data_IF_138068586448
#
_entry.id   IF_138068586448
#
_cell.length_a   1.000
_cell.length_b   1.000
_cell.length_c   1.000
_cell.angle_alpha   90.00
_cell.angle_beta   90.00
_cell.angle_gamma   90.00
#
_symmetry.space_group_name_H-M   'P 1'
#
loop_
_entity.id
_entity.type
_entity.pdbx_description
1 polymer ?
#
# COMPACT_ATOMS: atom_id res chain seq x y z
N UNK A 1 3.06 18.99 22.86
CA UNK A 1 3.87 19.08 21.51
C UNK A 1 3.64 20.01 20.23
N UNK A 2 4.34 20.82 20.06
CA UNK A 2 4.59 21.58 18.94
C UNK A 2 4.56 20.85 17.68
N UNK A 3 3.94 21.26 16.57
CA UNK A 3 3.76 20.83 14.95
C UNK A 3 5.49 20.19 14.75
N UNK A 4 6.14 21.03 14.79
CA UNK A 4 7.82 19.94 14.96
C UNK A 4 7.98 18.73 15.12
N UNK A 5 7.95 18.56 16.69
CA UNK A 5 7.91 17.86 17.64
C UNK A 5 6.80 16.97 16.81
N UNK A 6 5.95 16.76 16.83
CA UNK A 6 4.76 15.82 15.94
C UNK A 6 5.18 15.57 15.20
N UNK A 7 5.64 16.03 13.91
CA UNK A 7 6.36 15.83 12.36
C UNK A 7 7.33 14.95 12.92
N UNK A 8 8.39 15.24 13.83
CA UNK A 8 9.30 14.09 13.90
C UNK A 8 8.74 12.80 14.01
N UNK A 9 8.12 12.67 15.54
CA UNK A 9 7.40 11.88 16.09
C UNK A 9 6.76 10.89 14.71
N UNK A 10 6.25 11.64 13.73
CA UNK A 10 5.27 10.77 12.28
C UNK A 10 6.79 10.24 11.76
N UNK A 11 7.69 11.11 11.52
CA UNK A 11 8.75 10.27 10.96
C UNK A 11 9.44 9.20 11.06
N UNK A 12 9.73 8.84 12.46
CA UNK A 12 9.93 7.76 13.28
C UNK A 12 9.65 6.83 12.87
N UNK A 13 8.29 6.92 12.72
CA UNK A 13 6.92 5.64 12.36
C UNK A 13 7.34 4.91 10.54
N UNK A 14 7.99 6.38 9.86
CA UNK A 14 8.05 5.89 8.93
C UNK A 14 9.65 5.42 8.39
N UNK A 15 10.55 5.51 9.18
CA UNK A 15 12.02 4.83 9.70
C UNK A 15 12.08 3.70 10.14
N UNK A 16 11.02 3.98 11.18
CA UNK A 16 11.05 2.30 11.76
C UNK A 16 10.49 1.34 10.39
N UNK A 17 9.61 1.83 9.70
CA UNK A 17 9.30 1.14 8.50
C UNK A 17 10.15 0.51 7.27
N UNK A 18 11.12 1.42 7.25
CA UNK A 18 12.29 1.29 6.11
C UNK A 18 13.18 0.62 6.91
N UNK A 19 13.43 0.38 8.33
CA UNK A 19 14.72 -0.07 8.81
C UNK A 19 14.43 -1.45 9.04
N UNK A 20 12.94 -1.85 9.03
CA UNK A 20 12.02 -2.98 9.82
C UNK A 20 12.18 -4.02 7.78
N UNK A 21 12.05 -3.29 7.00
CA UNK A 21 11.82 -4.15 5.71
C UNK A 21 13.05 -5.52 5.91
N UNK A 22 14.08 -4.91 5.34
CA UNK A 22 15.04 -6.50 5.30
C UNK A 22 15.08 -7.69 6.12
N UNK A 23 14.83 -6.91 7.20
CA UNK A 23 14.42 -7.95 8.21
C UNK A 23 13.08 -8.73 8.56
N UNK A 24 12.42 -8.08 8.14
CA UNK A 24 10.88 -8.63 7.95
C UNK A 24 10.74 -9.92 6.60
N UNK A 25 11.46 -9.73 5.75
CA UNK A 25 11.66 -10.66 4.57
C UNK A 25 12.37 -11.91 5.45
N UNK A 26 13.71 -11.72 6.21
CA UNK A 26 14.33 -12.70 6.79
C UNK A 26 13.40 -13.47 7.74
N UNK A 27 12.49 -12.82 8.66
CA UNK A 27 11.79 -13.21 9.30
C UNK A 27 10.18 -14.27 9.07
N UNK A 28 9.95 -13.85 8.34
CA UNK A 28 8.86 -14.68 6.90
C UNK A 28 9.64 -15.57 6.79
N UNK A 29 10.93 -15.90 6.41
CA UNK A 29 11.35 -17.02 5.74
C UNK A 29 11.63 -17.87 6.57
N UNK A 30 12.31 -17.48 7.83
CA UNK A 30 12.55 -18.43 9.08
C UNK A 30 11.74 -18.82 10.05
N UNK A 31 10.92 -18.28 10.32
CA UNK A 31 9.84 -18.34 11.05
C UNK A 31 7.89 -18.61 10.40
N UNK A 32 8.13 -17.88 9.36
CA UNK A 32 7.57 -18.16 8.39
C UNK A 32 5.99 -17.25 9.00
N UNK A 33 5.01 -16.67 7.94
CA UNK A 33 4.33 -15.87 8.04
C UNK A 33 3.50 -15.33 9.16
N UNK A 34 2.60 -16.55 9.42
CA UNK A 34 1.56 -16.63 11.04
C UNK A 34 2.69 -16.39 12.40
N UNK A 35 3.48 -16.81 12.71
CA UNK A 35 4.32 -16.80 13.87
C UNK A 35 4.78 -14.97 13.85
N UNK A 36 5.69 -14.64 12.77
CA UNK A 36 5.73 -12.92 12.43
C UNK A 36 4.62 -12.20 12.73
N UNK A 37 3.44 -12.52 11.79
CA UNK A 37 2.32 -11.56 12.18
C UNK A 37 2.03 -11.75 13.62
N UNK A 38 1.57 -12.65 14.40
CA UNK A 38 1.38 -12.82 15.77
C UNK A 38 2.66 -11.65 16.90
N UNK A 39 3.51 -12.29 16.80
CA UNK A 39 5.03 -11.31 17.35
C UNK A 39 4.41 -10.18 16.94
N UNK A 40 4.82 -9.57 16.15
CA UNK A 40 4.91 -8.20 15.28
C UNK A 40 3.40 -7.62 15.63
N UNK A 41 2.37 -7.87 15.62
CA UNK A 41 1.06 -7.51 16.44
C UNK A 41 0.76 -7.42 17.42
N UNK A 42 1.50 -8.01 18.86
CA UNK A 42 1.91 -8.45 20.11
C UNK A 42 2.49 -7.23 19.94
N UNK A 43 3.70 -7.14 19.66
CA UNK A 43 4.64 -6.02 19.81
C UNK A 43 4.09 -4.55 19.63
N UNK A 44 3.41 -4.29 18.57
CA UNK A 44 2.60 -3.58 18.14
C UNK A 44 1.51 -3.12 19.19
N UNK A 45 0.74 -3.43 19.31
CA UNK A 45 -0.06 -3.25 20.73
C UNK A 45 0.59 -2.58 21.72
N UNK A 46 1.37 -3.41 22.27
CA UNK A 46 2.49 -2.45 23.24
C UNK A 46 3.55 -1.54 23.12
N UNK A 47 3.62 -1.12 21.67
CA UNK A 47 4.23 -0.11 21.17
C UNK A 47 2.81 1.22 21.75
N UNK A 48 1.88 0.91 21.77
CA UNK A 48 0.23 1.59 21.14
C UNK A 48 0.04 2.16 22.81
N UNK A 49 0.60 1.20 23.41
CA UNK A 49 -0.26 0.98 25.03
C UNK A 49 0.70 2.37 25.73
N UNK A 50 2.20 1.88 25.24
CA UNK A 50 3.19 2.36 26.04
C UNK A 50 3.36 4.11 25.82
N UNK A 51 3.01 4.25 24.15
CA UNK A 51 2.60 5.84 23.68
C UNK A 51 1.16 6.48 24.60
N UNK A 52 0.46 5.37 24.71
CA UNK A 52 -0.41 6.05 25.57
C UNK A 52 -0.33 6.25 27.17
N UNK A 53 0.27 5.59 27.44
CA UNK A 53 0.84 5.67 28.95
C UNK A 53 1.81 6.25 29.70
N UNK A 54 2.76 6.55 28.83
CA UNK A 54 4.03 7.60 28.87
C UNK A 54 4.12 9.03 28.59
N UNK A 55 4.16 10.26 28.93
CA UNK A 55 4.56 11.14 28.43
C UNK A 55 6.08 11.96 28.25
N UNK A 56 6.24 11.22 27.53
CA UNK A 56 7.85 10.58 27.29
C UNK A 56 8.50 11.12 25.63
N UNK A 57 8.74 12.12 25.09
CA UNK A 57 9.18 12.69 23.80
C UNK A 57 10.07 11.45 23.25
N UNK A 58 11.07 10.92 24.01
CA UNK A 58 12.19 10.27 23.52
C UNK A 58 11.40 8.71 23.67
N UNK A 59 11.03 8.25 24.33
CA UNK A 59 10.43 6.94 24.52
C UNK A 59 8.83 6.76 23.52
N UNK A 60 8.52 8.06 23.44
CA UNK A 60 7.66 8.09 22.12
C UNK A 60 7.58 7.42 20.87
N UNK A 61 8.94 8.35 20.52
CA UNK A 61 9.65 8.09 19.27
C UNK A 61 10.24 6.95 18.68
N UNK A 62 10.84 6.16 20.14
CA UNK A 62 11.39 4.87 20.28
C UNK A 62 10.00 3.82 19.85
N UNK A 63 8.96 4.18 20.87
CA UNK A 63 7.97 2.84 20.50
C UNK A 63 7.08 3.43 18.91
N UNK A 64 7.31 4.51 18.21
CA UNK A 64 6.70 4.68 17.29
C UNK A 64 7.52 3.72 16.06
N UNK A 65 8.74 4.03 16.33
CA UNK A 65 10.24 3.17 15.42
C UNK A 65 9.55 1.89 15.68
N UNK A 66 9.46 1.59 16.66
CA UNK A 66 9.04 -0.15 16.78
C UNK A 66 7.47 -0.35 15.97
N UNK A 67 6.17 0.28 16.58
CA UNK A 67 4.82 0.71 15.43
C UNK A 67 5.14 0.31 13.86
N UNK A 68 5.69 0.98 13.50
CA UNK A 68 5.82 1.39 12.45
C UNK A 68 6.95 0.13 11.67
N UNK A 69 8.34 -0.59 12.54
CA UNK A 69 8.66 -1.47 11.83
C UNK A 69 7.46 -2.78 11.99
N UNK A 70 6.61 -3.05 13.24
CA UNK A 70 5.85 -3.90 13.58
C UNK A 70 4.62 -3.88 11.92
N UNK A 71 4.71 -2.25 11.58
CA UNK A 71 3.54 -2.11 10.95
C UNK A 71 3.91 -2.94 9.19
N UNK A 72 5.10 -2.71 8.99
CA UNK A 72 5.60 -3.35 7.89
C UNK A 72 6.08 -4.61 7.70
N UNK A 73 6.38 -5.16 9.14
CA UNK A 73 6.40 -6.72 8.95
C UNK A 73 5.26 -7.30 8.92
N UNK A 74 4.14 -6.73 9.22
CA UNK A 74 2.73 -7.27 8.91
C UNK A 74 2.50 -7.56 7.82
N UNK A 75 2.76 -6.17 7.07
CA UNK A 75 2.43 -6.06 5.81
C UNK A 75 3.00 -6.87 4.70
N UNK A 76 4.92 -7.43 5.06
CA UNK A 76 5.11 -7.85 4.09
C UNK A 76 4.50 -9.27 4.53
N UNK A 77 4.67 -9.89 5.50
CA UNK A 77 3.55 -11.50 5.88
C UNK A 77 2.35 -11.61 5.37
N UNK A 78 1.93 -10.77 5.32
CA UNK A 78 0.57 -10.58 4.70
C UNK A 78 0.91 -10.79 2.96
N UNK A 79 1.46 -10.10 2.31
CA UNK A 79 1.68 -9.73 0.99
C UNK A 79 2.03 -11.22 0.60
N UNK A 80 3.22 -11.52 1.43
CA UNK A 80 4.16 -13.21 1.02
C UNK A 80 2.92 -14.21 0.89
N UNK A 81 2.55 -14.46 2.35
CA UNK A 81 1.57 -15.50 2.21
C UNK A 81 0.07 -15.01 0.77
N UNK A 82 -0.43 -13.82 0.94
CA UNK A 82 -1.15 -13.51 -0.38
C UNK A 82 -1.11 -14.23 -1.73
N UNK A 83 0.28 -13.92 -2.10
CA UNK A 83 0.75 -14.49 -2.87
C UNK A 83 0.55 -16.00 -3.10
N UNK A 84 1.17 -16.60 -2.28
CA UNK A 84 1.40 -18.02 -1.77
C UNK A 84 0.08 -18.86 -1.95
N UNK A 85 -1.04 -17.75 -1.35
CA UNK A 85 -2.59 -18.34 -1.63
C UNK A 85 -3.07 -18.41 -3.52
N UNK A 86 -2.63 -17.43 -3.89
CA UNK A 86 -3.19 -16.77 -5.05
C UNK A 86 -2.40 -17.75 -5.97
N UNK A 87 -0.92 -18.66 -5.69
CA UNK A 87 -0.18 -19.51 -5.99
C UNK A 87 -0.68 -21.12 -5.98
N UNK A 88 -1.41 -20.83 -4.98
CA UNK A 88 -2.12 -22.30 -4.75
C UNK A 88 -3.60 -23.02 -5.49
N UNK A 89 -4.33 -21.22 -5.27
CA UNK A 89 -5.59 -21.37 -5.52
C UNK A 89 -6.03 -21.47 -7.57
N UNK A 90 -5.02 -20.40 -7.54
CA UNK A 90 -4.99 -20.61 -9.55
C UNK A 90 -6.52 -18.80 -9.23
N UNK A 91 -6.27 -18.21 -8.15
CA UNK A 91 -7.73 -17.16 -8.25
C UNK A 91 -6.59 -15.86 -8.16
N UNK A 92 -7.14 -14.58 -8.17
CA UNK A 92 -6.46 -12.82 -8.02
C UNK A 92 -7.07 -12.99 -6.84
N UNK A 93 -6.83 -12.74 -5.70
CA UNK A 93 -7.68 -12.27 -4.14
C UNK A 93 -6.44 -11.23 -4.09
N UNK A 94 -5.74 -11.03 -4.39
CA UNK A 94 -4.59 -9.36 -3.63
C UNK A 94 -5.52 -8.48 -3.52
N UNK A 95 -6.13 -8.08 -4.25
CA UNK A 95 -7.03 -6.93 -4.38
C UNK A 95 -8.08 -7.31 -3.30
N UNK A 96 -9.04 -8.30 -2.91
CA UNK A 96 -9.68 -8.54 -1.76
C UNK A 96 -8.85 -8.12 -0.58
N UNK A 97 -7.46 -8.97 -0.06
CA UNK A 97 -6.53 -8.63 0.56
C UNK A 97 -6.72 -6.84 1.17
N UNK A 98 -5.76 -6.59 -0.43
CA UNK A 98 -5.65 -4.74 0.08
C UNK A 98 -7.27 -4.73 0.41
N UNK A 99 -8.53 -4.68 -0.47
CA UNK A 99 -9.95 -4.51 0.54
C UNK A 99 -9.80 -4.50 1.66
N UNK A 100 -9.61 -5.69 2.20
CA UNK A 100 -9.47 -5.88 3.62
C UNK A 100 -9.28 -5.33 4.53
N UNK A 101 -8.00 -4.96 3.84
CA UNK A 101 -6.75 -3.92 4.95
C UNK A 101 -7.74 -2.33 5.27
N UNK A 102 -8.41 -1.96 3.84
CA UNK A 102 -8.76 -0.71 3.52
C UNK A 102 -9.85 -0.49 4.58
N UNK A 103 -11.10 -1.89 4.65
CA UNK A 103 -12.00 -2.22 5.65
C UNK A 103 -11.67 -1.87 7.21
N UNK A 104 -10.04 -2.56 7.22
CA UNK A 104 -9.89 -2.48 8.57
C UNK A 104 -9.48 -0.88 8.99
N UNK A 105 -9.19 -0.31 8.08
CA UNK A 105 -8.75 1.31 8.57
C UNK A 105 -9.92 1.69 9.22
N UNK A 106 -11.04 1.77 7.89
CA UNK A 106 -12.48 2.39 8.20
C UNK A 106 -12.87 2.16 9.73
N UNK A 107 -12.95 1.00 10.13
CA UNK A 107 -13.31 0.26 11.16
C UNK A 107 -12.84 0.63 12.42
N UNK A 108 -11.88 0.61 12.41
CA UNK A 108 -10.81 0.77 13.25
C UNK A 108 -10.70 2.42 13.06
N UNK A 109 -10.85 3.29 12.59
CA UNK A 109 -11.26 4.84 12.18
C UNK A 109 -12.53 5.16 13.35
N UNK A 110 -13.64 4.30 12.92
CA UNK A 110 -14.37 4.67 13.17
C UNK A 110 -14.98 3.84 14.60
N UNK A 111 -14.32 3.21 15.03
CA UNK A 111 -14.41 2.51 16.76
C UNK A 111 -13.75 3.84 17.44
N UNK A 112 -12.61 4.18 16.95
CA UNK A 112 -11.72 5.25 17.55
C UNK A 112 -12.66 6.02 17.86
N UNK A 113 -13.43 6.83 16.88
CA UNK A 113 -13.90 8.04 16.63
C UNK A 113 -15.21 8.12 17.89
N UNK A 114 -16.08 6.83 17.64
CA UNK A 114 -17.00 6.24 18.77
C UNK A 114 -16.64 6.36 19.86
N UNK A 115 -15.33 5.86 20.55
CA UNK A 115 -15.32 5.87 21.96
C UNK A 115 -14.92 7.13 22.12
N UNK A 116 -14.08 7.93 21.36
CA UNK A 116 -13.94 9.31 21.46
C UNK A 116 -15.47 10.17 21.63
N UNK A 117 -16.00 9.85 20.49
CA UNK A 117 -17.78 10.61 20.63
C UNK A 117 -18.71 10.35 22.32
N UNK A 118 -18.25 8.96 22.66
CA UNK A 118 -18.69 8.80 24.01
C UNK A 118 -17.46 9.32 24.93
N UNK A 119 -16.96 10.40 24.92
CA UNK A 119 -17.03 10.94 26.01
C UNK A 119 -15.22 10.28 26.83
N UNK A 120 -15.43 8.67 26.50
CA UNK A 120 -14.25 7.50 27.18
C UNK A 120 -12.07 8.40 26.74
N UNK A 121 -11.71 8.15 27.91
CA UNK A 121 -10.59 8.94 27.68
C UNK A 121 -9.43 8.01 26.60
N UNK A 122 -8.73 9.11 26.13
CA UNK A 122 -7.37 8.07 25.29
C UNK A 122 -7.01 6.88 25.64
N UNK A 123 -6.80 7.26 26.99
CA UNK A 123 -5.88 5.72 27.40
C UNK A 123 -7.12 4.33 27.35
N UNK A 124 -8.03 4.53 27.82
CA UNK A 124 -9.39 3.42 27.66
C UNK A 124 -9.97 3.02 26.14
N UNK A 125 -9.47 4.44 25.56
CA UNK A 125 -9.78 3.78 24.17
C UNK A 125 -8.71 3.18 23.45
N UNK A 126 -7.61 3.46 23.55
CA UNK A 126 -6.58 2.44 23.28
C UNK A 126 -6.69 1.26 23.50
N UNK A 127 -6.69 1.15 24.78
CA UNK A 127 -6.86 -0.01 25.38
C UNK A 127 -8.09 -0.96 24.87
N UNK A 128 -9.71 -0.67 24.63
CA UNK A 128 -10.31 -1.13 24.19
C UNK A 128 -10.14 -1.52 22.68
N UNK A 129 -9.72 -0.73 21.92
CA UNK A 129 -9.11 -0.89 20.78
C UNK A 129 -7.86 -1.88 20.69
N UNK A 130 -7.27 -2.06 21.14
CA UNK A 130 -6.50 -3.21 20.96
C UNK A 130 -6.86 -4.36 21.46
N UNK A 131 -7.51 -4.47 22.78
CA UNK A 131 -8.10 -6.05 23.15
C UNK A 131 -9.09 -6.39 21.57
N UNK A 132 -9.90 -5.43 21.12
CA UNK A 132 -10.79 -5.88 20.05
C UNK A 132 -9.66 -6.10 18.55
N UNK A 133 -8.77 -5.59 18.22
CA UNK A 133 -7.60 -5.76 17.05
C UNK A 133 -6.77 -7.11 17.73
N UNK A 134 -6.02 -7.78 18.81
CA UNK A 134 -5.85 -8.76 19.27
C UNK A 134 -6.80 -9.70 19.22
N UNK A 135 -8.06 -9.69 19.48
CA UNK A 135 -8.88 -10.91 19.65
C UNK A 135 -9.14 -11.10 17.77
N UNK A 136 -9.55 -10.25 17.24
CA UNK A 136 -9.47 -9.90 15.63
C UNK A 136 -8.28 -10.71 15.01
N UNK A 137 -7.50 -10.66 15.77
CA UNK A 137 -5.76 -10.98 14.75
C UNK A 137 -6.05 -12.83 15.59
N UNK A 138 -6.25 -12.84 16.54
CA UNK A 138 -6.10 -14.51 17.26
C UNK A 138 -7.34 -15.35 16.48
N UNK A 139 -8.20 -14.43 16.00
CA UNK A 139 -9.51 -15.27 14.84
C UNK A 139 -9.35 -15.72 13.83
N UNK A 140 -8.54 -14.26 12.85
CA UNK A 140 -8.13 -14.32 11.48
C UNK A 140 -6.91 -14.83 11.14
N UNK A 141 -5.90 -14.83 12.06
CA UNK A 141 -4.51 -15.59 11.37
C UNK A 141 -4.66 -16.50 11.75
N UNK A 142 -5.26 -17.83 12.11
CA UNK A 142 -5.37 -19.50 12.23
C UNK A 142 -5.10 -19.71 11.15
N UNK A 143 -5.67 -19.30 9.68
CA UNK A 143 -5.67 -19.81 8.30
C UNK A 143 -4.03 -19.41 7.59
N UNK A 144 -3.74 -18.64 8.69
CA UNK A 144 -2.23 -17.92 7.76
C UNK A 144 -1.29 -19.37 7.22
N UNK A 145 -0.40 -19.36 5.70
CA UNK A 145 -0.30 -21.04 5.95
C UNK A 145 1.58 -20.64 6.32
N UNK A 146 1.68 -21.74 6.63
CA UNK A 146 3.10 -22.43 7.05
C UNK A 146 4.41 -22.08 6.39
N UNK A 147 5.62 -22.07 7.66
CA UNK A 147 6.61 -21.92 6.69
C UNK A 147 6.82 -23.23 6.09
N UNK A 148 6.47 -23.91 5.61
CA UNK A 148 6.85 -25.45 4.99
C UNK A 148 6.55 -24.93 3.93
N UNK A 149 4.87 -24.15 3.63
CA UNK A 149 4.70 -23.91 2.64
C UNK A 149 5.07 -22.74 1.80
N UNK A 150 5.38 -21.78 2.34
CA UNK A 150 5.80 -20.47 1.86
C UNK A 150 7.51 -20.89 1.47
N UNK A 151 8.07 -21.97 1.50
CA UNK A 151 9.70 -22.41 1.62
C UNK A 151 9.65 -23.07 0.06
N UNK A 152 8.18 -24.17 0.01
CA UNK A 152 8.28 -24.83 -1.15
C UNK A 152 8.14 -24.32 -2.64
N UNK A 153 7.41 -22.72 -2.19
CA UNK A 153 7.27 -22.05 -3.58
C UNK A 153 8.51 -21.44 -3.50
N UNK A 154 9.40 -20.98 -2.81
CA UNK A 154 10.89 -20.56 -3.43
C UNK A 154 11.57 -21.46 -4.87
N UNK A 155 11.47 -20.54 -5.20
CA UNK A 155 12.30 -21.74 -6.66
C UNK A 155 14.18 -21.72 -6.22
N UNK A 156 14.62 -22.46 -6.92
CA UNK A 156 15.94 -23.13 -6.43
C UNK A 156 16.67 -22.70 -5.57
N UNK A 157 17.24 -23.00 -4.23
CA UNK A 157 18.10 -23.04 -3.63
C UNK A 157 19.38 -21.58 -4.36
N UNK A 158 18.75 -20.61 -4.25
CA UNK A 158 19.84 -19.60 -4.46
C UNK A 158 21.50 -19.87 -3.94
N UNK A 159 22.48 -20.32 -4.97
CA UNK A 159 24.02 -20.34 -4.32
C UNK A 159 24.09 -19.19 -3.40
N UNK A 160 24.70 -19.08 -2.26
CA UNK A 160 24.91 -18.55 -1.40
C UNK A 160 26.00 -17.44 -1.57
N UNK A 161 26.28 -17.70 -2.76
CA UNK A 161 27.45 -17.24 -3.95
C UNK A 161 27.08 -16.69 -4.65
N UNK A 162 26.14 -16.20 -5.19
CA UNK A 162 25.34 -15.05 -5.92
C UNK A 162 25.53 -13.93 -5.80
N UNK A 163 26.26 -12.89 -6.02
CA UNK A 163 26.23 -11.61 -6.27
C UNK A 163 24.53 -11.14 -6.24
N UNK A 164 24.46 -10.24 -5.20
CA UNK A 164 22.88 -9.69 -4.88
C UNK A 164 22.34 -9.25 -6.09
N UNK A 165 21.73 -9.72 -6.99
CA UNK A 165 21.37 -9.50 -7.85
C UNK A 165 19.80 -8.84 -8.36
N UNK A 166 19.49 -7.41 -8.34
CA UNK A 166 18.06 -7.32 -8.28
C UNK A 166 17.54 -6.54 -9.97
N UNK A 167 16.98 -7.89 -10.23
CA UNK A 167 16.27 -7.76 -12.05
C UNK A 167 15.14 -6.36 -12.07
N UNK A 168 16.22 -5.68 -13.21
CA UNK A 168 15.68 -4.60 -13.68
C UNK A 168 14.26 -4.00 -13.64
N UNK A 169 13.14 -5.30 -14.01
CA UNK A 169 12.17 -5.33 -14.16
C UNK A 169 11.44 -4.94 -12.34
N UNK A 170 12.25 -5.43 -11.51
CA UNK A 170 11.62 -5.27 -9.72
C UNK A 170 11.49 -4.10 -9.35
N UNK A 171 13.06 -3.26 -10.42
CA UNK A 171 13.12 -1.96 -10.14
C UNK A 171 12.11 -1.50 -10.43
N UNK A 172 11.56 -1.16 -11.75
CA UNK A 172 10.49 -0.57 -12.72
C UNK A 172 9.45 -0.80 -12.07
N UNK A 173 8.85 -2.04 -11.74
CA UNK A 173 7.97 -1.81 -11.06
C UNK A 173 7.58 -1.35 -9.34
N UNK A 174 8.64 -1.56 -8.90
CA UNK A 174 8.84 -0.88 -7.60
C UNK A 174 8.61 0.94 -7.70
N UNK A 175 9.17 1.13 -8.71
CA UNK A 175 8.91 2.82 -9.34
C UNK A 175 7.48 3.14 -9.71
N UNK A 176 6.85 1.99 -10.38
CA UNK A 176 5.38 2.03 -10.70
C UNK A 176 4.72 2.34 -9.19
N UNK A 177 4.85 1.79 -8.29
CA UNK A 177 4.49 1.45 -7.20
C UNK A 177 4.99 2.47 -5.97
N UNK A 178 5.90 3.46 -6.26
CA UNK A 178 6.43 4.44 -5.84
C UNK A 178 5.32 6.01 -6.26
N UNK A 179 5.54 5.81 -7.39
CA UNK A 179 4.30 7.09 -8.10
C UNK A 179 2.85 6.76 -7.41
N UNK A 180 2.22 5.76 -7.37
CA UNK A 180 1.06 5.39 -7.05
C UNK A 180 0.47 5.57 -5.22
N UNK A 181 1.65 5.05 -4.43
CA UNK A 181 1.85 5.61 -3.81
C UNK A 181 2.29 7.21 -3.15
N UNK A 182 2.95 7.69 -3.91
CA UNK A 182 2.58 8.97 -4.07
C UNK A 182 1.41 9.39 -4.01
N UNK A 183 0.76 9.29 -4.80
CA UNK A 183 -0.50 9.90 -5.62
C UNK A 183 -1.60 9.73 -4.56
N UNK A 184 -1.47 8.32 -4.20
CA UNK A 184 -2.52 8.03 -2.28
C UNK A 184 -2.25 9.25 -1.10
N UNK A 185 -0.41 9.49 -0.85
CA UNK A 185 -0.16 10.42 0.34
C UNK A 185 -0.20 11.57 -0.58
N UNK A 186 -0.61 12.33 -1.78
CA UNK A 186 -0.86 13.47 -2.16
C UNK A 186 -1.96 13.70 -2.30
N UNK A 187 -3.46 12.91 -1.86
CA UNK A 187 -4.62 13.19 -1.42
C UNK A 187 -5.01 12.58 0.04
N UNK A 188 -3.84 12.21 0.41
CA UNK A 188 -4.15 11.86 1.92
C UNK A 188 -3.66 13.29 2.44
N UNK A 189 -2.63 13.97 2.11
CA UNK A 189 -2.04 14.66 2.93
C UNK A 189 -2.55 16.11 2.22
N UNK A 190 -2.91 16.11 1.23
CA UNK A 190 -2.82 17.52 0.62
C UNK A 190 -4.45 18.08 0.08
N UNK A 191 -5.47 16.75 -0.15
CA UNK A 191 -6.84 17.27 -1.04
C UNK A 191 -7.34 18.41 0.17
N UNK A 192 -7.52 18.43 1.62
CA UNK A 192 -7.96 18.97 2.17
C UNK A 192 -7.97 20.53 2.17
N UNK A 193 -6.12 20.50 2.32
CA UNK A 193 -5.74 21.85 2.05
C UNK A 193 -5.60 22.80 0.71
N UNK A 194 -5.88 21.61 -0.69
CA UNK A 194 -5.84 22.20 -1.62
C UNK A 194 -7.15 22.89 -1.76
N UNK A 195 -8.27 22.34 -1.70
CA UNK A 195 -9.55 22.77 -1.70
C UNK A 195 -9.78 23.95 -1.05
N UNK A 196 -9.44 23.77 0.24
CA UNK A 196 -9.55 24.82 1.31
C UNK A 196 -8.34 26.61 0.37
N UNK A 197 -7.48 26.33 0.20
CA UNK A 197 -6.72 27.25 -0.50
C UNK A 197 -7.41 27.97 -1.63
N UNK A 198 -7.70 26.58 -3.17
CA UNK A 198 -7.81 26.92 -3.93
C UNK A 198 -9.52 27.36 -4.30
N UNK A 199 -10.36 27.00 -3.36
CA UNK A 199 -11.51 26.45 -3.61
C UNK A 199 -12.20 27.26 -2.41
N UNK A 200 -11.45 27.75 -1.60
CA UNK A 200 -12.19 28.55 -0.29
C UNK A 200 -12.84 27.84 0.46
N UNK A 201 -12.96 26.76 0.18
CA UNK A 201 -13.64 25.71 1.29
C UNK A 201 -13.20 25.64 2.87
N UNK A 202 -14.46 25.57 3.54
CA UNK A 202 -13.99 25.55 4.97
C UNK A 202 -12.96 24.36 5.22
N UNK A 203 -12.07 25.06 6.31
CA UNK A 203 -10.99 23.40 6.96
C UNK A 203 -11.96 22.26 7.47
N UNK A 204 -13.05 22.76 8.21
CA UNK A 204 -14.05 22.30 8.93
C UNK A 204 -14.64 20.77 8.09
N UNK A 205 -14.62 21.29 6.62
CA UNK A 205 -15.65 19.94 5.69
C UNK A 205 -14.29 19.50 4.59
N UNK A 206 -13.38 20.22 4.70
CA UNK A 206 -12.35 20.08 3.68
C UNK A 206 -12.20 18.13 3.53
N UNK A 207 -11.44 17.62 4.76
CA UNK A 207 -11.97 16.37 5.07
C UNK A 207 -12.32 15.21 4.27
N UNK A 208 -13.94 16.06 4.04
CA UNK A 208 -14.74 14.94 2.83
C UNK A 208 -14.20 14.91 1.81
N UNK A 209 -13.44 15.67 1.20
CA UNK A 209 -12.46 15.18 0.01
C UNK A 209 -11.94 14.40 0.16
N UNK A 210 -11.05 13.66 0.86
CA UNK A 210 -10.16 12.66 1.02
C UNK A 210 -11.27 11.52 1.57
N UNK A 211 -11.95 11.83 2.37
CA UNK A 211 -13.04 10.55 2.40
C UNK A 211 -13.89 10.08 1.41
N UNK A 212 -14.21 10.81 0.20
CA UNK A 212 -14.57 10.16 -1.19
C UNK A 212 -13.75 9.36 -1.69
N UNK A 213 -11.82 10.36 -1.56
CA UNK A 213 -11.41 8.94 -2.18
C UNK A 213 -11.35 7.91 -1.77
N UNK A 214 -11.04 7.81 -0.06
CA UNK A 214 -11.01 6.49 1.07
C UNK A 214 -12.34 5.62 0.73
N UNK A 215 -13.50 6.28 0.05
CA UNK A 215 -14.71 5.56 0.20
C UNK A 215 -14.72 4.41 -1.06
N UNK A 216 -14.07 5.29 -2.23
CA UNK A 216 -14.14 4.93 -3.72
C UNK A 216 -13.16 3.84 -3.64
N UNK A 217 -11.60 4.13 -3.30
CA UNK A 217 -10.49 3.59 -3.38
C UNK A 217 -11.23 1.70 -2.68
N UNK A 218 -11.86 1.76 -1.36
CA UNK A 218 -12.35 1.09 -0.87
C UNK A 218 -13.13 0.19 -1.46
N UNK A 219 -14.20 0.62 -1.62
CA UNK A 219 -15.49 -0.23 -2.88
C UNK A 219 -14.70 -0.80 -3.97
N UNK A 220 -14.18 -0.31 -4.55
CA UNK A 220 -13.19 -1.00 -5.71
C UNK A 220 -11.87 -1.68 -5.60
N UNK A 221 -11.59 -1.58 -4.36
CA UNK A 221 -10.93 -2.66 -3.93
C UNK A 221 -11.40 -4.01 -3.50
N UNK A 222 -12.49 -4.04 -2.95
CA UNK A 222 -13.24 -5.32 -2.57
C UNK A 222 -14.27 -5.33 -3.87
N UNK A 223 -14.41 -5.44 -5.44
CA UNK A 223 -14.77 -5.38 -6.31
C UNK A 223 -13.33 -5.98 -7.10
N UNK A 224 -12.27 -5.85 -6.67
CA UNK A 224 -10.97 -5.62 -7.70
C UNK A 224 -11.08 -7.19 -8.35
N UNK A 225 -11.06 -8.49 -7.24
CA UNK A 225 -10.67 -9.65 -7.57
C UNK A 225 -11.50 -9.98 -9.24
N UNK A 226 -12.78 -9.58 -9.30
CA UNK A 226 -13.90 -9.63 -10.10
C UNK A 226 -13.56 -8.74 -11.33
N UNK A 227 -12.79 -7.35 -11.04
CA UNK A 227 -12.68 -6.68 -12.07
C UNK A 227 -11.10 -7.21 -12.75
N UNK A 228 -10.39 -8.00 -12.21
CA UNK A 228 -9.36 -8.60 -13.07
C UNK A 228 -9.56 -9.59 -13.46
N UNK A 229 -10.49 -10.49 -12.90
CA UNK A 229 -11.01 -11.72 -13.71
C UNK A 229 -11.54 -11.03 -14.92
N UNK A 230 -12.57 -10.35 -14.97
CA UNK A 230 -13.14 -10.11 -15.91
C UNK A 230 -12.43 -8.91 -17.64
N UNK A 231 -11.53 -8.12 -16.75
CA UNK A 231 -10.98 -6.93 -17.56
C UNK A 231 -9.18 -7.11 -17.82
N UNK A 232 -8.42 -8.31 -17.11
CA UNK A 232 -7.28 -8.76 -17.20
C UNK A 232 -6.06 -7.60 -16.08
N UNK A 233 -5.39 -8.22 -15.65
CA UNK A 233 -4.41 -7.18 -14.80
C UNK A 233 -3.79 -5.67 -15.86
N UNK A 234 -3.59 -6.20 -16.88
CA UNK A 234 -2.87 -4.95 -17.91
C UNK A 234 -4.01 -3.92 -17.70
N UNK A 235 -5.15 -4.16 -17.96
CA UNK A 235 -6.23 -3.16 -18.09
C UNK A 235 -5.94 -2.67 -16.90
N UNK A 236 -6.65 -3.83 -15.62
CA UNK A 236 -6.38 -3.18 -14.60
C UNK A 236 -5.42 -1.75 -14.06
N UNK A 237 -4.33 -2.45 -14.21
CA UNK A 237 -2.84 -1.32 -13.90
C UNK A 237 -3.08 0.01 -14.72
N UNK A 238 -3.27 -0.52 -16.18
CA UNK A 238 -3.19 0.66 -17.25
C UNK A 238 -4.64 1.82 -16.99
N UNK A 239 -5.67 0.95 -16.69
CA UNK A 239 -6.54 1.77 -16.47
C UNK A 239 -6.99 2.62 -15.01
N UNK A 240 -6.49 2.14 -14.18
CA UNK A 240 -6.26 2.46 -13.02
C UNK A 240 -5.46 4.07 -13.38
N UNK A 241 -4.26 3.73 -13.48
CA UNK A 241 -3.40 4.76 -13.60
C UNK A 241 -3.78 5.81 -14.34
N UNK A 242 -4.31 5.61 -15.33
CA UNK A 242 -5.29 6.75 -16.32
C UNK A 242 -6.70 7.49 -15.43
N UNK A 243 -7.29 6.42 -14.48
CA UNK A 243 -7.77 7.15 -13.83
C UNK A 243 -7.67 8.42 -12.84
N UNK A 244 -6.79 7.87 -12.16
CA UNK A 244 -5.81 8.63 -11.22
C UNK A 244 -5.41 10.19 -12.15
N UNK A 245 -4.58 9.76 -13.61
CA UNK A 245 -4.21 11.12 -14.20
C UNK A 245 -5.96 11.69 -14.66
N UNK A 246 -6.50 11.59 -15.09
CA UNK A 246 -7.98 11.96 -15.17
C UNK A 246 -8.25 12.99 -13.87
N UNK A 247 -8.41 12.20 -12.34
CA UNK A 247 -9.23 12.31 -11.55
C UNK A 247 -8.39 13.58 -11.13
N UNK A 248 -6.73 13.71 -11.26
CA UNK A 248 -6.13 14.83 -10.90
C UNK A 248 -6.20 15.92 -11.50
N UNK A 249 -6.33 15.84 -13.15
CA UNK A 249 -6.66 17.06 -13.99
C UNK A 249 -7.89 17.36 -13.80
N UNK A 250 -8.99 16.36 -13.59
CA UNK A 250 -10.12 17.08 -13.22
C UNK A 250 -10.19 18.36 -12.14
N UNK A 251 -9.85 17.68 -10.64
CA UNK A 251 -9.61 18.32 -9.62
C UNK A 251 -8.72 19.91 -9.79
N UNK A 252 -7.61 19.84 -10.76
CA UNK A 252 -6.99 21.37 -11.26
C UNK A 252 -8.05 21.99 -12.21
N UNK A 253 -8.01 21.45 -12.51
CA UNK A 253 -8.80 22.27 -14.34
C UNK A 253 -10.15 23.00 -14.15
N UNK A 254 -11.43 22.14 -13.18
CA UNK A 254 -12.45 22.62 -12.81
C UNK A 254 -12.22 23.32 -11.84
N UNK A 255 -13.17 24.48 -11.18
CA UNK A 255 -13.06 25.26 -10.33
C UNK A 255 -14.44 25.13 -9.81
N UNK A 256 -14.68 23.96 -9.20
CA UNK A 256 -15.81 23.09 -8.66
C UNK A 256 -15.76 22.62 -7.11
N UNK A 257 -16.37 22.31 -6.17
CA UNK A 257 -16.24 21.38 -5.22
C UNK A 257 -16.54 20.36 -5.90
N UNK A 258 -18.10 20.12 -6.48
CA UNK A 258 -18.56 18.74 -6.95
C UNK A 258 -17.24 18.05 -7.83
N UNK A 259 -16.81 18.74 -8.73
CA UNK A 259 -15.60 18.61 -9.57
C UNK A 259 -14.87 17.62 -9.15
N UNK A 260 -14.12 18.36 -7.73
CA UNK A 260 -12.88 18.04 -6.84
C UNK A 260 -13.30 17.03 -5.71
N UNK A 261 -14.67 16.81 -5.85
CA UNK A 261 -15.00 15.43 -4.96
C UNK A 261 -15.35 14.33 -5.81
N UNK A 262 -15.70 14.24 -6.95
CA UNK A 262 -15.29 13.35 -8.16
C UNK A 262 -14.11 12.91 -8.79
N UNK A 263 -13.55 14.24 -8.62
CA UNK A 263 -12.15 13.72 -9.30
C UNK A 263 -11.21 12.71 -7.93
N UNK A 264 -10.79 13.22 -6.80
CA UNK A 264 -10.40 12.75 -5.78
C UNK A 264 -11.37 11.32 -5.61
N UNK A 265 -12.24 11.07 -5.90
CA UNK A 265 -12.90 9.85 -6.15
C UNK A 265 -12.72 8.65 -7.09
N UNK A 266 -12.23 9.89 -8.68
CA UNK A 266 -11.63 9.16 -9.21
C UNK A 266 -10.52 8.17 -9.05
N UNK A 267 -9.65 9.11 -8.43
CA UNK A 267 -8.27 8.80 -8.23
C UNK A 267 -8.10 7.98 -6.96
N UNK A 268 -9.15 7.54 -6.02
CA UNK A 268 -9.64 6.04 -5.40
C UNK A 268 -9.77 5.13 -6.08
N UNK A 269 -10.56 5.00 -7.07
CA UNK A 269 -11.32 4.00 -7.69
C UNK A 269 -9.79 3.39 -8.74
N UNK A 270 -9.18 4.71 -9.16
CA UNK A 270 -7.90 3.97 -10.15
C UNK A 270 -6.98 3.06 -9.27
N UNK A 271 -6.59 3.87 -7.85
CA UNK A 271 -5.39 3.77 -7.13
C UNK A 271 -5.53 2.33 -6.38
N UNK A 272 -6.95 1.70 -6.42
CA UNK A 272 -7.55 0.83 -5.82
C UNK A 272 -6.65 -0.85 -5.95
N UNK A 273 -6.66 -0.95 -7.17
CA UNK A 273 -6.30 -2.30 -8.02
C UNK A 273 -4.59 -1.91 -8.67
N UNK A 274 -4.11 -0.84 -8.57
CA UNK A 274 -3.16 -0.46 -9.33
C UNK A 274 -1.72 -1.34 -8.75
N UNK A 275 -1.59 -1.37 -7.43
CA UNK A 275 -0.65 -1.56 -6.46
C UNK A 275 -0.41 -3.36 -6.47
N UNK A 276 -1.93 -3.47 -5.47
CA UNK A 276 -2.12 -5.22 -5.25
C UNK A 276 -1.92 -6.01 -6.53
N UNK A 277 -2.12 -5.47 -8.19
CA UNK A 277 -1.50 -6.27 -9.17
C UNK A 277 0.06 -6.09 -9.70
N UNK A 278 -0.04 -4.94 -9.17
CA UNK A 278 1.83 -4.98 -9.69
C UNK A 278 2.65 -5.70 -8.85
N UNK A 279 2.25 -5.85 -7.18
CA UNK A 279 2.93 -6.96 -6.59
C UNK A 279 2.60 -8.23 -6.68
N UNK A 280 1.14 -8.78 -7.27
CA UNK A 280 1.36 -10.16 -7.51
C UNK A 280 2.10 -10.00 -9.02
N UNK A 281 1.57 -9.56 -9.90
CA UNK A 281 3.10 -9.88 -11.60
C UNK A 281 4.22 -9.55 -10.79
N UNK A 282 4.40 -9.02 -9.97
CA UNK A 282 6.41 -9.36 -9.57
C UNK A 282 6.68 -10.81 -8.64
N UNK A 283 5.91 -10.63 -8.37
CA UNK A 283 6.21 -12.21 -7.83
C UNK A 283 6.75 -13.25 -9.19
N UNK A 284 5.98 -13.03 -9.89
CA UNK A 284 6.33 -13.95 -11.10
C UNK A 284 7.11 -13.41 -11.79
N UNK A 285 8.40 -12.64 -11.44
CA UNK A 285 9.48 -12.16 -11.84
C UNK A 285 10.70 -13.41 -11.62
N UNK A 286 11.64 -13.70 -12.70
CA UNK A 286 12.62 -14.81 -12.42
C UNK A 286 13.91 -14.20 -11.71
N UNK A 287 14.48 -14.83 -11.22
CA UNK A 287 15.97 -14.44 -10.41
C UNK A 287 16.02 -13.95 -9.23
N UNK A 288 15.01 -13.47 -8.84
CA UNK A 288 14.79 -13.33 -7.09
C UNK A 288 13.86 -13.96 -6.72
N UNK A 289 14.15 -14.16 -5.22
CA UNK A 289 12.89 -14.81 -4.31
C UNK A 289 11.72 -13.76 -3.95
N UNK A 290 10.94 -14.51 -4.19
CA UNK A 290 9.53 -14.05 -3.88
C UNK A 290 9.31 -12.97 -2.69
N UNK A 291 9.92 -13.19 -1.62
CA UNK A 291 9.69 -12.59 -0.16
C UNK A 291 10.79 -11.10 -0.81
N UNK A 292 12.16 -11.51 -1.17
CA UNK A 292 13.02 -10.30 -1.55
C UNK A 292 12.49 -9.46 -2.57
N UNK A 293 11.67 -9.54 -3.75
CA UNK A 293 10.89 -8.73 -4.14
C UNK A 293 9.53 -7.95 -3.89
N UNK A 294 8.73 -8.67 -3.22
CA UNK A 294 7.82 -7.87 -2.01
C UNK A 294 8.38 -7.23 -1.48
N UNK A 295 9.78 -7.34 -0.61
CA UNK A 295 10.13 -6.71 0.33
C UNK A 295 10.77 -5.46 -0.23
N UNK A 296 11.68 -5.46 -1.53
CA UNK A 296 11.88 -4.50 -2.27
C UNK A 296 11.21 -3.48 -2.54
N UNK A 297 9.75 -4.19 -3.69
CA UNK A 297 8.77 -3.13 -3.60
C UNK A 297 8.31 -2.28 -3.07
N UNK A 298 7.42 -2.96 -2.14
CA UNK A 298 7.23 -2.41 -0.50
C UNK A 298 8.42 -1.54 0.13
N UNK A 299 9.29 -1.48 -0.16
CA UNK A 299 10.18 -0.64 0.54
C UNK A 299 10.59 0.87 -0.78
N UNK A 300 10.48 0.46 -2.09
CA UNK A 300 9.92 1.27 -2.91
C UNK A 300 9.18 2.32 -2.92
N UNK A 301 8.26 1.66 -2.55
CA UNK A 301 6.82 1.80 -2.61
C UNK A 301 6.28 2.94 -1.63
N UNK A 302 6.76 2.34 -0.31
CA UNK A 302 6.40 2.73 0.70
C UNK A 302 7.14 3.93 1.21
N UNK A 303 8.16 4.28 0.02
CA UNK A 303 9.13 5.80 -0.01
C UNK A 303 7.70 6.66 -0.32
N UNK A 304 7.26 6.00 -1.56
CA UNK A 304 6.23 7.01 -2.00
C UNK A 304 5.22 8.09 -1.30
N UNK A 305 4.52 7.05 -0.10
CA UNK A 305 4.01 7.53 0.75
C UNK A 305 4.67 8.88 1.41
N UNK A 306 5.36 8.23 1.86
CA UNK A 306 6.63 9.18 2.79
C UNK A 306 7.29 10.22 2.13
N UNK A 307 7.74 10.58 1.45
CA UNK A 307 8.21 11.41 0.28
C UNK A 307 7.55 12.20 -0.37
N UNK A 308 6.12 11.48 -1.19
CA UNK A 308 5.31 12.54 -2.33
C UNK A 308 4.83 13.49 -1.28
N UNK A 309 4.10 13.72 -0.09
CA UNK A 309 4.13 14.16 1.00
C UNK A 309 4.74 16.14 0.82
N UNK A 310 6.17 15.40 0.80
CA UNK A 310 7.18 16.17 1.27
C UNK A 310 7.39 17.20 -0.23
N UNK A 311 7.64 16.37 -1.34
CA UNK A 311 7.44 16.60 -2.81
C UNK A 311 7.01 17.74 -3.26
N UNK A 312 5.72 17.54 -2.79
CA UNK A 312 4.11 18.28 -3.28
C UNK A 312 4.48 19.56 -2.64
N UNK A 313 4.72 19.29 -1.15
CA UNK A 313 4.87 20.51 -0.31
C UNK A 313 5.93 21.53 -0.58
N UNK A 314 7.17 20.95 -1.17
CA UNK A 314 8.15 22.03 -1.87
C UNK A 314 7.87 22.82 -2.78
N UNK A 315 6.93 22.18 -3.58
CA UNK A 315 6.86 22.41 -5.09
C UNK A 315 5.74 23.16 -5.05
N UNK A 316 4.52 22.80 -4.04
CA UNK A 316 3.49 23.56 -4.01
C UNK A 316 3.63 24.82 -3.19
N UNK A 317 4.84 25.12 -2.15
CA UNK A 317 5.29 26.17 -1.60
C UNK A 317 5.60 27.18 -2.90
N UNK A 318 6.40 26.33 -3.82
CA UNK A 318 6.93 27.33 -4.91
C UNK A 318 5.93 28.35 -5.98
N UNK A 319 5.73 27.38 -6.56
CA UNK A 319 4.38 27.27 -7.39
C UNK A 319 3.12 27.17 -7.84
N UNK A 320 2.37 26.70 -6.41
CA UNK A 320 1.10 26.35 -6.07
C UNK A 320 0.82 25.04 -6.17
N UNK A 321 0.46 24.44 -5.51
CA UNK A 321 -0.57 22.63 -5.36
C UNK A 321 -1.13 22.21 -6.41
N UNK A 322 -1.90 22.99 -7.45
CA UNK A 322 -1.81 22.54 -8.89
C UNK A 322 -1.09 22.24 -9.54
N UNK A 323 0.20 23.04 -9.56
CA UNK A 323 1.27 22.17 -10.42
C UNK A 323 1.54 20.89 -9.79
N UNK A 324 1.98 20.72 -8.38
CA UNK A 324 2.19 19.54 -7.61
C UNK A 324 0.96 18.70 -8.22
N UNK A 325 -0.05 18.39 -8.38
CA UNK A 325 -1.41 17.90 -8.86
C UNK A 325 -1.25 17.45 -10.52
N UNK A 326 -0.60 18.61 -11.61
CA UNK A 326 -0.64 18.40 -12.62
C UNK A 326 1.01 17.07 -12.73
N UNK A 327 2.09 17.46 -12.08
CA UNK A 327 2.84 16.53 -11.89
C UNK A 327 2.47 14.62 -11.82
N UNK A 328 2.07 14.96 -10.41
CA UNK A 328 1.68 13.48 -10.22
C UNK A 328 0.35 13.01 -11.10
N UNK A 329 -0.34 13.83 -12.00
CA UNK A 329 -1.17 13.27 -12.79
C UNK A 329 -0.32 12.83 -14.27
N UNK A 330 1.11 13.96 -14.38
CA UNK A 330 1.68 13.16 -15.79
C UNK A 330 2.52 12.53 -15.47
N UNK A 331 3.07 11.95 -13.99
CA UNK A 331 3.91 10.47 -13.41
C UNK A 331 2.56 9.70 -13.68
N UNK A 332 0.97 9.31 -13.46
CA UNK A 332 0.22 8.24 -13.30
C UNK A 332 -0.23 8.17 -14.82
N UNK A 333 -0.21 9.13 -15.62
CA UNK A 333 -0.02 8.40 -17.39
C UNK A 333 1.32 8.09 -17.42
N UNK A 334 2.39 8.14 -16.99
CA UNK A 334 3.47 7.39 -17.40
C UNK A 334 3.53 6.11 -16.67
N UNK A 335 3.01 5.76 -15.73
CA UNK A 335 2.91 4.56 -15.39
C UNK A 335 1.44 4.23 -16.08
N UNK A 336 0.89 4.21 -16.70
CA UNK A 336 -0.04 3.65 -17.41
C UNK A 336 0.43 3.30 -18.84
N UNK A 337 1.34 4.02 -19.45
CA UNK A 337 1.82 3.94 -20.48
C UNK A 337 3.43 2.57 -20.53
N UNK A 338 3.64 2.74 -19.56
CA UNK A 338 4.94 1.85 -18.88
C UNK A 338 4.22 0.55 -18.89
N UNK A 339 3.17 0.47 -18.27
CA UNK A 339 2.77 -0.89 -17.72
C UNK A 339 2.26 -1.38 -18.56
N UNK A 340 1.50 -0.56 -19.49
CA UNK A 340 0.49 -0.93 -21.25
C UNK A 340 1.59 -1.86 -21.76
N UNK A 341 2.97 -0.67 -21.85
CA UNK A 341 3.81 -1.82 -22.86
C UNK A 341 4.57 -3.24 -22.03
N UNK A 342 5.29 -3.53 -20.97
CA UNK A 342 5.62 -4.40 -20.55
C UNK A 342 4.74 -5.67 -20.45
N UNK A 343 3.47 -5.60 -19.81
CA UNK A 343 2.53 -6.31 -19.64
C UNK A 343 1.56 -6.54 -20.75
N UNK A 344 1.97 -5.94 -21.93
CA UNK A 344 1.64 -6.74 -23.26
C UNK A 344 2.80 -7.44 -23.87
N UNK A 345 4.40 -7.10 -23.73
CA UNK A 345 5.34 -8.04 -23.92
C UNK A 345 5.50 -8.95 -23.18
N UNK A 346 4.82 -9.51 -22.56
CA UNK A 346 4.88 -10.34 -21.22
C UNK A 346 3.74 -11.30 -22.16
N UNK A 347 2.77 -10.76 -22.58
CA UNK A 347 1.69 -12.11 -22.59
C UNK A 347 1.80 -12.44 -24.36
N UNK A 348 2.89 -11.68 -25.25
CA UNK A 348 3.12 -12.09 -26.48
C UNK A 348 3.92 -13.55 -26.27
N UNK A 349 5.47 -12.59 -25.52
CA UNK A 349 6.41 -14.04 -25.14
C UNK A 349 5.39 -15.59 -24.53
N UNK A 350 4.65 -15.54 -23.76
CA UNK A 350 3.80 -16.66 -23.31
C UNK A 350 3.08 -17.43 -24.45
N UNK A 351 2.44 -16.73 -25.30
CA UNK A 351 1.15 -17.08 -26.65
C UNK A 351 2.79 -18.00 -27.35
N UNK A 352 3.46 -17.14 -27.47
CA UNK A 352 4.60 -17.94 -28.75
C UNK A 352 5.16 -19.29 -28.46
N UNK A 353 5.40 -19.01 -26.47
CA UNK A 353 5.98 -20.46 -26.27
C UNK A 353 4.76 -21.46 -26.06
N UNK A 354 3.46 -21.20 -25.57
CA UNK A 354 2.64 -22.09 -25.78
C UNK A 354 2.33 -22.74 -27.14
N UNK A 355 2.56 -21.98 -28.32
CA UNK A 355 2.44 -22.14 -29.46
C UNK A 355 3.38 -22.94 -30.42
N UNK A 356 4.90 -23.19 -29.92
CA UNK A 356 5.99 -23.49 -30.04
C UNK A 356 5.63 -25.08 -29.12
N UNK A 357 5.37 -24.95 -28.03
CA UNK A 357 5.55 -26.24 -26.96
C UNK A 357 4.10 -26.94 -27.70
N UNK A 358 3.03 -26.34 -28.66
CA UNK A 358 2.15 -27.39 -29.30
C UNK A 358 2.69 -27.94 -30.86
N UNK A 359 3.11 -26.70 -31.31
CA UNK A 359 3.74 -27.25 -32.83
C UNK A 359 5.19 -28.35 -32.28
N UNK A 360 5.69 -28.65 -31.15
CA UNK A 360 6.69 -29.84 -30.96
C UNK A 360 5.97 -31.25 -30.29
N UNK A 361 4.53 -30.52 -29.75
CA UNK A 361 3.71 -32.42 -29.55
C UNK A 361 2.84 -32.86 -30.51
N UNK A 362 3.27 -32.09 -31.63
CA UNK A 362 2.32 -32.59 -32.53
C UNK A 362 3.49 -33.10 -34.03
N UNK A 363 4.36 -33.16 -33.58
CA UNK A 363 5.16 -33.98 -34.44
C UNK A 363 6.00 -35.12 -33.64
#
# INVERSE_FOLDING_TARGET
>A
LDEASLGLLMLCTGLGSIIALPLSSWLCVRFGAKRVVYFSGFLMAFSLLTISLLANFTLTAIMLLVFGGCTITIDVAANVNGVAVEGQTGKHLMSGFHGGYSLGTLIGAGVMSSLFAFGIIPMWSVVIFMILVLAAMMAGCRDLLSSKVLKSNDHPKQDVNKKFYIPPMVIVVGLLCFIMYASEGAVMGWSAIFVSQERGIDMSVAGFFYTAFAIAMTIMRLCGDKIVDRFGRRTVISGGALLISAGFLIVVSIDSAIASVAGFAMVGCGAANVVPQLVSFAAHIKGMAVHNIISFINALGYSGILLGPVIIGFIGKRYGLHVSFIGIAVFALIVAIISSIILRSKQITLQVDLQNERETCSL
#
